data_IF_552205206488
#
_entry.id   IF_552205206488
#
_cell.length_a   1.000
_cell.length_b   1.000
_cell.length_c   1.000
_cell.angle_alpha   90.00
_cell.angle_beta   90.00
_cell.angle_gamma   90.00
#
_symmetry.space_group_name_H-M   'P 1'
#
loop_
_entity.id
_entity.type
_entity.pdbx_description
1 polymer ?
#
# COMPACT_ATOMS: atom_id res chain seq x y z
N UNK A 1 21.79 -15.40 -22.21
CA UNK A 1 21.27 -15.27 -20.82
C UNK A 1 19.80 -15.00 -20.33
N UNK A 2 19.05 -15.90 -20.27
CA UNK A 2 17.63 -15.56 -19.96
C UNK A 2 17.24 -14.52 -19.00
N UNK A 3 16.77 -13.72 -18.95
CA UNK A 3 16.49 -12.54 -18.33
C UNK A 3 15.60 -13.33 -17.05
N UNK A 4 16.40 -13.20 -15.94
CA UNK A 4 15.91 -13.75 -14.70
C UNK A 4 14.59 -12.61 -13.65
N UNK A 5 14.64 -11.70 -14.49
CA UNK A 5 13.41 -10.01 -14.30
C UNK A 5 12.24 -10.14 -14.97
N UNK A 6 11.36 -11.27 -15.75
CA UNK A 6 10.76 -11.30 -15.70
C UNK A 6 9.49 -12.15 -14.52
N UNK A 7 8.34 -11.61 -14.18
CA UNK A 7 7.66 -11.76 -13.30
C UNK A 7 6.80 -13.26 -14.24
N UNK A 8 6.41 -14.30 -13.68
CA UNK A 8 5.93 -15.91 -14.14
C UNK A 8 4.46 -15.79 -14.07
N UNK A 9 3.79 -16.08 -14.58
CA UNK A 9 2.84 -16.06 -14.73
C UNK A 9 2.27 -17.27 -14.11
N UNK A 10 0.69 -17.66 -13.36
CA UNK A 10 0.62 -19.00 -13.16
C UNK A 10 0.82 -20.10 -13.39
N UNK A 11 0.50 -20.17 -14.84
CA UNK A 11 0.95 -21.26 -15.71
C UNK A 11 2.47 -21.87 -15.07
N UNK A 12 3.00 -20.60 -15.49
CA UNK A 12 4.68 -20.99 -15.48
C UNK A 12 5.10 -21.58 -14.33
N UNK A 13 4.42 -21.05 -12.97
CA UNK A 13 4.53 -21.16 -11.65
C UNK A 13 4.73 -22.63 -11.56
N UNK A 14 3.44 -23.08 -11.87
CA UNK A 14 2.31 -24.51 -11.85
C UNK A 14 3.21 -25.58 -12.70
N UNK A 15 4.13 -25.40 -13.46
CA UNK A 15 5.26 -26.13 -14.08
C UNK A 15 6.47 -26.47 -14.36
N UNK A 16 7.12 -24.67 -13.24
CA UNK A 16 8.30 -24.80 -13.03
C UNK A 16 8.79 -26.25 -12.24
N UNK A 17 9.53 -26.45 -12.65
CA UNK A 17 10.28 -28.04 -12.35
C UNK A 17 11.40 -27.94 -10.68
N UNK A 18 11.52 -26.21 -10.47
CA UNK A 18 12.08 -26.31 -8.94
C UNK A 18 10.87 -26.09 -7.77
N UNK A 19 10.09 -25.12 -8.83
CA UNK A 19 8.58 -25.11 -7.79
C UNK A 19 8.29 -26.22 -7.59
N UNK A 20 7.81 -26.94 -8.87
CA UNK A 20 6.96 -28.77 -8.02
C UNK A 20 8.26 -29.60 -7.31
N UNK A 21 9.60 -29.69 -7.09
CA UNK A 21 9.87 -29.74 -6.17
C UNK A 21 10.33 -29.48 -4.33
N UNK A 22 9.79 -28.14 -4.48
CA UNK A 22 9.62 -28.13 -3.82
C UNK A 22 8.19 -27.90 -3.00
N UNK A 23 7.57 -27.60 -3.60
CA UNK A 23 5.62 -28.14 -3.68
C UNK A 23 5.76 -29.28 -3.45
N UNK A 24 6.28 -30.37 -3.57
CA UNK A 24 6.32 -32.00 -3.60
C UNK A 24 6.66 -32.43 -1.86
N UNK A 25 8.06 -31.38 -1.83
CA UNK A 25 8.58 -31.66 -0.06
C UNK A 25 8.06 -31.10 0.87
N UNK A 26 7.24 -30.18 0.41
CA UNK A 26 6.17 -28.84 1.83
C UNK A 26 5.14 -30.18 1.29
N UNK A 27 4.35 -31.41 0.64
CA UNK A 27 3.20 -31.54 0.87
C UNK A 27 2.36 -30.87 0.22
N UNK A 28 2.18 -29.33 -0.63
CA UNK A 28 1.00 -29.40 -1.33
C UNK A 28 1.18 -29.55 -2.71
N UNK A 29 -0.51 -29.88 -3.29
CA UNK A 29 -0.95 -30.18 -4.23
C UNK A 29 -1.21 -29.15 -5.01
N UNK A 30 -0.97 -29.16 -6.74
CA UNK A 30 -1.23 -28.43 -7.65
C UNK A 30 -2.30 -27.85 -7.57
N UNK A 31 -3.50 -28.33 -7.15
CA UNK A 31 -5.01 -27.86 -6.87
C UNK A 31 -4.71 -26.65 -5.32
N UNK A 32 -3.90 -26.82 -4.77
CA UNK A 32 -4.07 -25.84 -3.53
C UNK A 32 -3.26 -24.93 -4.21
N UNK A 33 -1.74 -25.26 -4.48
CA UNK A 33 -1.10 -24.33 -4.95
C UNK A 33 -2.00 -22.96 -6.17
N UNK A 34 -2.66 -23.46 -7.05
CA UNK A 34 -3.40 -23.34 -7.86
C UNK A 34 -4.01 -22.32 -7.18
N UNK A 35 -5.30 -22.52 -6.53
CA UNK A 35 -6.04 -21.71 -5.61
C UNK A 35 -5.82 -20.55 -4.70
N UNK A 36 -4.47 -20.86 -4.26
CA UNK A 36 -3.90 -19.52 -3.04
C UNK A 36 -2.93 -18.34 -4.42
N UNK A 37 -2.58 -18.90 -5.79
CA UNK A 37 -2.13 -17.80 -6.72
C UNK A 37 -3.16 -17.16 -7.48
N UNK A 38 -4.75 -17.70 -7.59
CA UNK A 38 -5.61 -16.76 -7.44
C UNK A 38 -6.24 -16.38 -6.96
N UNK A 39 -6.60 -16.79 -5.32
CA UNK A 39 -6.95 -15.78 -4.54
C UNK A 39 -5.85 -14.86 -4.24
N UNK A 40 -4.57 -14.73 -3.97
CA UNK A 40 -3.60 -13.60 -3.93
C UNK A 40 -3.99 -12.81 -5.12
N UNK A 41 -3.96 -13.48 -7.00
CA UNK A 41 -3.94 -12.22 -7.79
C UNK A 41 -5.42 -11.87 -7.84
N UNK A 42 -6.39 -12.35 -7.35
CA UNK A 42 -7.66 -11.35 -6.86
C UNK A 42 -7.52 -10.74 -5.94
N UNK A 43 -6.79 -11.35 -4.78
CA UNK A 43 -6.65 -9.99 -3.91
C UNK A 43 -6.01 -8.88 -4.28
N UNK A 44 -4.85 -8.63 -5.03
CA UNK A 44 -4.32 -7.76 -5.96
C UNK A 44 -4.67 -7.12 -6.34
N UNK A 45 -5.67 -7.34 -7.45
CA UNK A 45 -6.40 -6.81 -8.16
C UNK A 45 -7.59 -5.78 -7.88
N UNK A 46 -8.39 -6.39 -6.33
CA UNK A 46 -9.08 -5.50 -5.72
C UNK A 46 -8.05 -4.31 -4.44
N UNK A 47 -6.67 -4.75 -4.43
CA UNK A 47 -6.12 -3.83 -3.55
C UNK A 47 -5.30 -2.86 -4.52
N UNK A 48 -6.08 -2.87 -5.96
CA UNK A 48 -5.45 -1.62 -6.67
C UNK A 48 -6.98 -0.50 -6.63
N UNK A 49 -7.23 -0.14 -5.50
CA UNK A 49 -7.97 1.18 -5.64
C UNK A 49 -6.72 2.04 -6.42
N UNK A 50 -7.39 3.02 -7.22
CA UNK A 50 -6.17 3.86 -7.53
C UNK A 50 -5.47 4.14 -6.64
N UNK A 51 -4.33 4.30 -6.90
CA UNK A 51 -3.47 4.24 -6.15
C UNK A 51 -3.05 6.22 -5.57
N UNK A 52 -4.37 6.01 -4.10
CA UNK A 52 -4.17 7.42 -3.38
C UNK A 52 -3.69 8.82 -3.94
N UNK A 53 -4.68 9.61 -4.21
CA UNK A 53 -4.33 10.54 -4.54
C UNK A 53 -3.27 11.71 -3.35
N UNK A 54 -2.21 11.46 -3.91
CA UNK A 54 -0.92 12.47 -3.00
C UNK A 54 -0.71 13.43 -3.81
N UNK A 55 -1.26 13.63 -5.38
CA UNK A 55 -1.37 14.78 -6.25
C UNK A 55 -2.57 15.39 -5.89
N UNK A 56 -3.64 15.32 -5.32
CA UNK A 56 -4.76 15.85 -5.35
C UNK A 56 -4.41 16.79 -3.62
N UNK A 57 -4.11 16.43 -2.64
CA UNK A 57 -4.02 16.69 -1.86
C UNK A 57 -2.69 18.51 -1.66
N UNK A 58 -1.77 18.26 -2.49
CA UNK A 58 -0.75 19.29 -2.60
C UNK A 58 -1.45 20.31 -3.50
N UNK A 59 -2.26 20.18 -4.92
CA UNK A 59 -3.41 21.11 -5.53
C UNK A 59 -4.34 21.70 -4.59
N UNK A 60 -4.69 20.67 -3.34
CA UNK A 60 -5.95 21.61 -2.69
C UNK A 60 -5.15 22.36 -1.72
N UNK A 61 -4.08 22.05 -1.35
CA UNK A 61 -3.18 23.01 -0.29
C UNK A 61 -2.72 24.69 -0.91
N UNK A 62 -2.59 24.33 -2.09
CA UNK A 62 -2.36 25.30 -3.01
C UNK A 62 -3.26 26.19 -3.14
N UNK A 63 -5.01 26.00 -3.66
CA UNK A 63 -5.84 26.41 -3.51
C UNK A 63 -6.78 26.57 -2.22
N UNK A 64 -6.51 26.74 -1.27
CA UNK A 64 -6.61 26.93 0.21
C UNK A 64 -6.56 28.23 0.70
N UNK A 65 -7.12 28.79 0.69
CA UNK A 65 -7.56 30.16 1.33
C UNK A 65 -6.19 30.33 2.95
N UNK A 66 -5.42 31.42 2.38
CA UNK A 66 -4.25 31.46 3.53
C UNK A 66 -4.45 31.52 4.91
N UNK A 67 -6.05 31.34 5.10
CA UNK A 67 -6.38 31.57 6.73
C UNK A 67 -6.13 30.03 6.97
N UNK A 68 -6.34 28.85 6.34
CA UNK A 68 -6.57 27.53 6.76
C UNK A 68 -5.20 27.26 6.85
N UNK A 69 -4.05 27.44 5.86
CA UNK A 69 -2.59 26.81 5.86
C UNK A 69 -2.02 27.62 7.72
N UNK A 70 -2.82 28.65 8.13
CA UNK A 70 -1.72 29.24 9.36
C UNK A 70 -2.55 28.67 10.25
N UNK A 71 -3.47 28.09 10.32
CA UNK A 71 -3.81 27.03 11.78
C UNK A 71 -3.13 25.51 11.47
N UNK A 72 -2.69 25.04 10.84
CA UNK A 72 -2.24 24.67 10.75
C UNK A 72 -0.25 24.48 11.06
N UNK A 73 -0.15 25.69 10.72
CA UNK A 73 1.25 25.85 11.30
C UNK A 73 1.21 26.79 12.47
N UNK A 74 0.05 26.79 13.80
CA UNK A 74 1.00 27.09 15.08
C UNK A 74 0.14 25.75 15.98
N UNK A 75 1.01 24.57 15.92
CA UNK A 75 1.15 23.48 16.97
C UNK A 75 0.93 24.00 18.91
N UNK A 76 1.31 25.68 19.62
CA UNK A 76 1.77 25.38 20.42
C UNK A 76 1.81 26.88 20.94
N UNK A 77 1.21 27.51 20.18
CA UNK A 77 0.93 29.25 20.69
C UNK A 77 -0.46 29.76 21.65
N UNK A 78 -1.14 29.21 22.13
CA UNK A 78 -2.57 29.12 22.22
C UNK A 78 -3.29 29.04 23.41
N UNK A 79 -2.33 28.41 24.59
CA UNK A 79 -2.26 28.06 25.51
C UNK A 79 -1.17 28.92 26.70
N UNK A 80 -1.72 29.49 26.46
CA UNK A 80 -0.88 30.75 27.22
C UNK A 80 -1.94 32.01 27.85
N UNK A 81 -3.09 32.15 28.29
CA UNK A 81 -4.05 32.96 28.60
C UNK A 81 -5.11 32.13 29.55
N UNK A 82 -4.46 31.80 31.38
CA UNK A 82 -5.35 31.72 32.02
C UNK A 82 -4.94 31.20 33.17
N UNK A 83 -4.37 32.10 33.86
CA UNK A 83 -4.64 32.03 35.13
C UNK A 83 -3.92 33.65 35.77
N UNK A 84 -4.52 34.29 36.56
CA UNK A 84 -4.16 35.26 37.75
C UNK A 84 -3.34 36.41 37.54
N UNK A 85 -3.79 37.49 38.23
CA UNK A 85 -4.55 37.74 39.21
C UNK A 85 -4.85 39.68 39.16
N UNK A 86 -5.79 40.12 39.41
CA UNK A 86 -5.85 41.71 39.89
C UNK A 86 -4.76 41.98 40.62
N UNK A 87 -5.26 43.59 40.88
CA UNK A 87 -4.95 44.64 41.98
C UNK A 87 -3.22 44.77 42.72
#
# INVERSE_FOLDING_TARGET
MHQANSDLTITEVLTDPMIRAVMRADGVTTNEMKTLLYSAASALRQMQPGTVSAKNHTANLLAAPKRRLLSMVHPLASRADCLRLSA
#
